data_IF_885771940842
#
_entry.id   IF_885771940842
#
_cell.length_a   1.000
_cell.length_b   1.000
_cell.length_c   1.000
_cell.angle_alpha   90.00
_cell.angle_beta   90.00
_cell.angle_gamma   90.00
#
_symmetry.space_group_name_H-M   'P 1'
#
loop_
_entity.id
_entity.type
_entity.pdbx_description
1 polymer ?
#
# COMPACT_ATOMS: atom_id res chain seq x y z
N UNK A 1 27.99 -21.07 -7.43
CA UNK A 1 28.86 -20.06 -7.33
C UNK A 1 28.34 -19.09 -8.15
N UNK A 2 27.54 -18.79 -8.43
CA UNK A 2 27.53 -17.37 -8.07
C UNK A 2 28.40 -16.39 -7.85
N UNK A 3 28.62 -15.04 -8.94
CA UNK A 3 27.76 -13.94 -8.39
C UNK A 3 26.99 -13.21 -9.63
N UNK A 4 25.73 -12.63 -9.16
CA UNK A 4 25.33 -11.17 -9.79
C UNK A 4 26.44 -10.47 -10.54
N UNK A 5 26.14 -10.17 -11.67
CA UNK A 5 26.43 -9.01 -12.09
C UNK A 5 25.61 -8.02 -12.54
N UNK A 6 24.89 -6.91 -11.80
CA UNK A 6 24.25 -5.78 -11.40
C UNK A 6 23.59 -5.28 -13.06
N UNK A 7 22.10 -5.42 -13.33
CA UNK A 7 21.77 -4.77 -14.55
C UNK A 7 21.35 -3.35 -14.46
N UNK A 8 22.86 -2.52 -13.87
CA UNK A 8 22.52 -1.31 -13.79
C UNK A 8 23.12 -0.60 -15.17
N UNK A 9 23.66 -1.12 -16.07
CA UNK A 9 24.80 -0.92 -17.35
C UNK A 9 24.35 -1.04 -18.51
N UNK A 10 22.91 -1.30 -19.01
CA UNK A 10 22.67 -1.59 -19.87
C UNK A 10 21.95 0.00 -20.98
N UNK A 11 22.08 0.97 -20.42
CA UNK A 11 22.06 2.66 -20.61
C UNK A 11 22.32 3.08 -21.62
N UNK A 12 24.07 2.44 -21.66
CA UNK A 12 25.43 2.83 -22.45
C UNK A 12 25.14 3.04 -23.66
N UNK A 13 24.44 1.47 -24.36
CA UNK A 13 24.71 0.68 -25.53
C UNK A 13 23.76 1.59 -26.43
N UNK A 14 22.45 2.00 -25.83
CA UNK A 14 21.24 2.17 -26.62
C UNK A 14 21.45 3.75 -27.51
N UNK A 15 22.62 4.31 -27.08
CA UNK A 15 22.95 5.11 -27.66
C UNK A 15 23.36 5.42 -28.72
N UNK A 16 24.09 4.27 -29.44
CA UNK A 16 24.50 3.75 -30.59
C UNK A 16 24.03 3.55 -31.42
N UNK A 17 22.90 3.07 -31.71
CA UNK A 17 21.95 2.74 -32.18
C UNK A 17 21.06 3.16 -32.69
N UNK A 18 20.26 4.53 -32.15
CA UNK A 18 19.14 5.50 -32.23
C UNK A 18 19.45 7.09 -32.77
N UNK A 19 18.79 7.46 -33.16
CA UNK A 19 19.24 8.96 -33.46
C UNK A 19 18.81 9.44 -32.03
N UNK A 20 18.94 10.59 -31.73
CA UNK A 20 18.44 11.59 -30.50
C UNK A 20 17.40 11.62 -30.46
N UNK A 21 16.64 11.83 -31.32
CA UNK A 21 14.93 12.30 -31.74
C UNK A 21 14.30 10.54 -30.82
N UNK A 22 14.84 9.68 -31.14
CA UNK A 22 13.94 8.35 -30.97
C UNK A 22 14.24 8.33 -29.55
N UNK A 23 15.10 8.31 -28.63
CA UNK A 23 15.81 8.30 -27.59
C UNK A 23 14.65 9.01 -26.80
N UNK A 24 14.02 10.06 -27.01
CA UNK A 24 13.19 11.18 -26.12
C UNK A 24 11.66 10.29 -26.19
N UNK A 25 11.76 9.62 -27.27
CA UNK A 25 10.63 9.36 -27.22
C UNK A 25 10.26 7.96 -26.39
N UNK A 26 11.06 6.84 -26.30
CA UNK A 26 11.20 6.14 -25.61
C UNK A 26 11.37 6.53 -23.75
N UNK A 27 11.98 7.75 -23.54
CA UNK A 27 12.35 7.81 -22.12
C UNK A 27 10.78 8.62 -21.76
N UNK A 28 9.90 9.48 -22.98
CA UNK A 28 8.95 9.76 -22.65
C UNK A 28 7.67 8.36 -21.98
N UNK A 29 7.97 7.17 -22.95
CA UNK A 29 7.43 6.20 -22.73
C UNK A 29 7.62 5.46 -21.81
N UNK A 30 8.90 5.64 -20.97
CA UNK A 30 8.93 4.97 -19.40
C UNK A 30 8.61 5.90 -18.45
N UNK A 31 8.08 6.54 -18.29
CA UNK A 31 7.41 7.77 -17.42
C UNK A 31 5.62 8.00 -17.46
N UNK A 32 5.11 7.08 -18.69
CA UNK A 32 3.76 7.16 -18.77
C UNK A 32 3.52 5.65 -18.19
N UNK A 33 4.42 4.64 -18.25
CA UNK A 33 3.76 3.36 -17.96
C UNK A 33 3.55 3.22 -16.65
N UNK A 34 4.43 3.85 -15.34
CA UNK A 34 3.78 4.13 -14.43
C UNK A 34 2.85 4.68 -13.46
N UNK A 35 1.96 6.01 -14.65
CA UNK A 35 0.82 6.23 -14.01
C UNK A 35 -0.28 5.73 -14.85
N UNK A 36 -0.32 4.22 -15.38
CA UNK A 36 -1.57 3.51 -15.89
C UNK A 36 -1.93 2.14 -15.08
N UNK A 37 -1.66 2.30 -13.94
CA UNK A 37 -1.88 0.85 -12.91
C UNK A 37 -2.65 1.32 -11.62
N UNK A 38 -3.50 2.79 -11.73
CA UNK A 38 -4.63 3.20 -10.76
C UNK A 38 -5.79 1.77 -11.36
N UNK A 39 -5.92 1.04 -11.20
CA UNK A 39 -7.09 0.13 -11.77
C UNK A 39 -8.56 0.54 -11.05
N UNK A 40 -8.71 1.51 -11.75
CA UNK A 40 -10.26 1.81 -10.83
C UNK A 40 -11.15 0.72 -10.70
N UNK A 41 -12.01 1.17 -9.01
CA UNK A 41 -13.12 -0.06 -8.33
C UNK A 41 -13.61 -0.50 -9.43
N UNK A 42 -14.13 0.58 -10.63
CA UNK A 42 -15.46 -0.13 -11.62
C UNK A 42 -14.22 -1.55 -12.71
N UNK A 43 -12.90 -1.05 -13.03
CA UNK A 43 -12.34 -1.73 -13.89
C UNK A 43 -12.16 -3.30 -13.07
N UNK A 44 -11.47 -2.91 -11.48
CA UNK A 44 -11.55 -4.24 -10.59
C UNK A 44 -13.02 -5.43 -10.65
N UNK A 45 -13.78 -4.56 -10.62
CA UNK A 45 -15.31 -5.17 -10.55
C UNK A 45 -15.38 -5.93 -11.80
N UNK A 46 -15.31 -5.82 -13.03
CA UNK A 46 -15.62 -6.12 -14.32
C UNK A 46 -14.60 -7.53 -14.36
N UNK A 47 -13.11 -7.32 -13.91
CA UNK A 47 -12.16 -8.43 -13.94
C UNK A 47 -12.76 -9.48 -13.04
N UNK A 48 -13.19 -9.37 -12.06
CA UNK A 48 -13.26 -10.25 -10.71
C UNK A 48 -14.78 -10.66 -11.56
N UNK A 49 -15.66 -10.14 -12.52
CA UNK A 49 -17.10 -10.64 -12.79
C UNK A 49 -16.76 -11.49 -13.87
N UNK A 50 -15.64 -11.74 -14.37
CA UNK A 50 -15.03 -12.72 -15.37
C UNK A 50 -14.85 -13.93 -14.51
N UNK A 51 -14.57 -13.81 -13.58
CA UNK A 51 -13.98 -15.55 -12.34
C UNK A 51 -15.20 -16.33 -12.56
N UNK A 52 -14.74 -17.15 -12.31
CA UNK A 52 -16.30 -18.45 -11.75
C UNK A 52 -16.65 -18.22 -10.44
N UNK A 53 -18.09 -18.34 -10.26
CA UNK A 53 -18.58 -18.07 -9.28
C UNK A 53 -17.54 -18.41 -7.89
N UNK A 54 -17.20 -19.69 -8.24
CA UNK A 54 -16.43 -19.83 -6.75
C UNK A 54 -15.01 -19.94 -6.57
N UNK A 55 -14.20 -19.18 -7.58
CA UNK A 55 -13.09 -18.29 -7.78
C UNK A 55 -13.47 -16.75 -7.20
N UNK A 56 -14.67 -16.38 -7.15
CA UNK A 56 -15.15 -15.32 -6.46
C UNK A 56 -15.16 -15.29 -4.94
N UNK A 57 -16.14 -16.55 -5.15
CA UNK A 57 -16.10 -16.45 -2.82
C UNK A 57 -15.07 -16.78 -2.66
N UNK A 58 -13.58 -17.73 -3.19
CA UNK A 58 -12.28 -17.72 -2.69
C UNK A 58 -11.55 -16.17 -2.63
N UNK A 59 -11.90 -15.30 -3.54
CA UNK A 59 -11.37 -13.65 -3.63
C UNK A 59 -11.78 -13.50 -2.45
N UNK A 60 -13.04 -13.06 -2.14
CA UNK A 60 -14.03 -12.17 -0.89
C UNK A 60 -13.27 -12.95 0.31
N UNK A 61 -13.22 -14.10 0.74
CA UNK A 61 -12.07 -14.51 1.84
C UNK A 61 -10.84 -14.22 1.57
N UNK A 62 -10.13 -13.91 0.29
CA UNK A 62 -8.53 -13.60 0.70
C UNK A 62 -8.97 -11.84 0.82
N UNK A 63 -9.45 -11.21 0.08
CA UNK A 63 -9.68 -9.80 0.60
C UNK A 63 -9.82 -9.60 2.04
N UNK A 64 -10.75 -10.33 2.44
CA UNK A 64 -11.42 -9.97 3.90
C UNK A 64 -9.98 -9.97 4.70
N UNK A 65 -9.33 -11.51 4.74
CA UNK A 65 -8.64 -11.69 5.32
C UNK A 65 -6.88 -10.78 5.18
N UNK A 66 -6.75 -10.11 3.87
CA UNK A 66 -6.08 -9.22 3.65
C UNK A 66 -6.65 -8.01 4.56
N UNK A 67 -7.89 -7.58 4.68
CA UNK A 67 -8.29 -6.15 5.38
C UNK A 67 -7.76 -6.92 6.84
N UNK A 68 -8.19 -7.60 7.68
CA UNK A 68 -8.22 -7.87 9.00
C UNK A 68 -6.58 -7.59 9.44
N UNK A 69 -6.05 -8.39 8.63
CA UNK A 69 -4.27 -8.41 8.81
C UNK A 69 -4.09 -6.83 8.81
N UNK A 70 -4.18 -5.82 7.59
CA UNK A 70 -3.58 -4.83 7.93
C UNK A 70 -4.39 -3.90 8.50
N UNK A 71 -5.78 -3.99 9.08
CA UNK A 71 -6.21 -3.46 10.38
C UNK A 71 -5.58 -4.01 11.63
N UNK A 72 -5.15 -5.29 11.71
CA UNK A 72 -3.97 -5.55 12.18
C UNK A 72 -2.83 -4.90 12.77
N UNK A 73 -2.24 -5.02 11.73
CA UNK A 73 -1.48 -4.18 11.78
C UNK A 73 -1.01 -2.59 11.81
N UNK A 74 -1.94 -1.56 11.75
CA UNK A 74 -2.39 -0.48 11.91
C UNK A 74 -2.74 -0.33 13.31
N UNK A 75 -3.25 -1.58 14.13
CA UNK A 75 -3.66 -1.10 15.26
C UNK A 75 -2.03 -1.19 16.74
N UNK A 76 -1.31 -2.44 15.90
CA UNK A 76 -0.18 -2.82 16.41
C UNK A 76 1.18 -1.43 16.16
N UNK A 77 0.91 -0.94 15.17
CA UNK A 77 1.78 0.91 15.19
C UNK A 77 1.34 1.83 16.13
N UNK A 78 0.45 1.73 16.03
CA UNK A 78 -0.37 2.39 16.64
C UNK A 78 -0.35 2.44 18.64
N UNK A 79 -0.08 0.90 18.87
CA UNK A 79 -0.23 0.72 20.10
C UNK A 79 1.23 1.07 20.63
N UNK A 80 2.41 0.83 19.44
CA UNK A 80 3.84 0.90 19.74
C UNK A 80 4.24 2.17 19.99
N UNK A 81 3.35 3.41 18.97
CA UNK A 81 3.48 4.89 18.97
C UNK A 81 2.82 5.40 20.61
N UNK A 82 1.79 4.95 20.93
CA UNK A 82 1.52 5.14 22.05
C UNK A 82 1.98 4.81 23.45
N UNK A 83 2.61 3.56 23.36
CA UNK A 83 3.75 2.96 24.42
C UNK A 83 5.09 4.23 24.49
N UNK A 84 5.65 4.22 23.44
CA UNK A 84 7.17 5.65 23.12
C UNK A 84 6.04 6.43 23.40
N UNK A 85 5.37 6.87 23.36
CA UNK A 85 4.50 8.35 23.78
C UNK A 85 4.42 8.63 25.24
N UNK A 86 4.04 7.65 26.30
CA UNK A 86 3.82 7.28 27.61
C UNK A 86 4.94 7.32 28.09
N UNK A 87 6.14 6.81 27.58
CA UNK A 87 7.25 6.09 28.11
C UNK A 87 8.17 7.41 27.97
N UNK A 88 7.81 8.78 27.24
CA UNK A 88 8.93 9.82 26.74
C UNK A 88 7.75 10.72 27.76
N UNK A 89 7.10 10.71 28.18
CA UNK A 89 6.01 11.63 29.04
C UNK A 89 5.21 12.57 28.71
N UNK A 90 4.79 12.10 27.13
CA UNK A 90 4.12 12.91 26.18
C UNK A 90 2.94 12.70 26.70
N UNK A 91 2.20 11.25 26.86
CA UNK A 91 0.90 10.72 27.67
C UNK A 91 1.27 10.98 28.92
N UNK A 92 0.33 11.42 29.85
CA UNK A 92 -0.04 11.48 31.26
C UNK A 92 -0.46 9.98 31.46
N UNK A 93 -0.76 9.26 32.09
CA UNK A 93 -1.82 8.44 33.58
C UNK A 93 -2.45 9.42 33.96
N UNK A 94 -3.69 8.45 33.43
CA UNK A 94 -4.86 8.49 33.86
C UNK A 94 -6.03 7.62 34.26
N UNK A 95 -7.07 8.20 34.73
CA UNK A 95 -7.83 6.46 35.42
C UNK A 95 -8.47 6.18 34.08
N UNK A 96 -9.03 5.03 34.26
CA UNK A 96 -9.58 4.37 33.37
C UNK A 96 -10.80 4.79 33.03
N UNK A 97 -11.61 5.32 34.23
CA UNK A 97 -12.83 5.62 34.22
C UNK A 97 -13.43 7.26 33.69
N UNK A 98 -12.15 7.87 33.53
CA UNK A 98 -11.78 9.16 33.03
C UNK A 98 -11.58 9.03 31.18
N UNK A 99 -11.13 8.20 30.76
CA UNK A 99 -10.39 7.76 29.42
C UNK A 99 -11.88 6.89 29.06
N UNK A 100 -12.38 6.15 29.65
CA UNK A 100 -13.84 5.51 28.76
C UNK A 100 -14.98 6.35 28.82
N UNK A 101 -15.07 7.83 29.83
CA UNK A 101 -16.10 8.33 29.64
C UNK A 101 -16.06 9.22 28.63
N UNK A 102 -14.78 9.73 28.53
CA UNK A 102 -14.30 10.60 27.10
C UNK A 102 -14.70 9.61 25.77
N UNK A 103 -13.78 8.88 25.47
CA UNK A 103 -14.22 7.58 24.47
C UNK A 103 -15.39 7.64 23.99
N UNK A 104 -16.44 7.59 25.16
CA UNK A 104 -18.11 7.08 24.83
C UNK A 104 -18.47 8.77 24.32
N UNK A 105 -18.52 10.12 25.22
CA UNK A 105 -18.51 11.32 24.32
C UNK A 105 -18.12 11.19 23.00
N UNK A 106 -16.79 10.99 22.88
CA UNK A 106 -16.46 11.30 21.26
C UNK A 106 -17.33 10.25 20.41
N UNK A 107 -17.54 8.96 20.78
CA UNK A 107 -18.39 8.13 19.98
C UNK A 107 -20.15 8.38 19.44
N UNK A 108 -20.27 9.27 20.67
CA UNK A 108 -21.74 9.62 20.64
C UNK A 108 -21.93 11.13 20.03
N UNK A 109 -20.99 11.98 19.35
CA UNK A 109 -20.95 13.11 18.68
C UNK A 109 -21.30 13.01 16.87
N UNK A 110 -20.94 11.87 15.96
CA UNK A 110 -21.59 11.34 15.34
C UNK A 110 -22.63 10.87 14.70
#
# INVERSE_FOLDING_TARGET
>A
MTVLGSIADTSAWIYEIYPRSSVKMLLLGSSLIRFEMMVTLEQALLTVNQLPIEQREMLVEIVKNQLIEARRQEIAEDAEKAIAAFHQGQLQPQPIETIIAELKATLTQD
#
